data_IF_155164894065
#
_entry.id   IF_155164894065
#
_cell.length_a   1.000
_cell.length_b   1.000
_cell.length_c   1.000
_cell.angle_alpha   90.00
_cell.angle_beta   90.00
_cell.angle_gamma   90.00
#
_symmetry.space_group_name_H-M   'P 1'
#
loop_
_entity.id
_entity.type
_entity.pdbx_description
1 polymer ?
#
# COMPACT_ATOMS: atom_id res chain seq x y z
N UNK A 1 21.90 -29.58 -21.95
CA UNK A 1 20.53 -29.41 -22.18
C UNK A 1 20.30 -28.40 -22.78
N UNK A 2 19.78 -27.57 -24.68
CA UNK A 2 19.51 -26.17 -24.59
C UNK A 2 18.24 -25.69 -24.43
N UNK A 3 18.67 -25.11 -23.37
CA UNK A 3 17.12 -23.85 -22.52
C UNK A 3 16.87 -23.04 -23.49
N UNK A 4 15.77 -22.65 -24.00
CA UNK A 4 14.78 -21.48 -24.35
C UNK A 4 15.03 -20.81 -24.33
N UNK A 5 15.02 -19.44 -24.71
CA UNK A 5 14.91 -18.09 -24.34
C UNK A 5 14.15 -17.68 -23.50
N UNK A 6 12.28 -18.44 -23.56
CA UNK A 6 11.70 -18.24 -22.25
C UNK A 6 11.77 -18.80 -21.13
N UNK A 7 12.65 -19.85 -21.33
CA UNK A 7 12.47 -20.82 -19.91
C UNK A 7 14.09 -20.04 -19.53
N UNK A 8 15.19 -19.68 -19.99
CA UNK A 8 16.12 -18.64 -19.84
C UNK A 8 15.70 -17.52 -19.36
N UNK A 9 14.75 -16.66 -18.91
CA UNK A 9 13.80 -15.24 -18.93
C UNK A 9 13.59 -15.51 -17.68
N UNK A 10 12.40 -16.60 -17.77
CA UNK A 10 11.83 -16.89 -15.93
C UNK A 10 12.78 -17.58 -14.93
N UNK A 11 13.90 -18.01 -15.44
CA UNK A 11 14.82 -19.02 -14.25
C UNK A 11 15.47 -17.73 -14.15
N UNK A 12 16.20 -16.71 -14.65
CA UNK A 12 16.57 -15.37 -14.48
C UNK A 12 15.59 -14.28 -13.41
N UNK A 13 14.42 -13.98 -14.03
CA UNK A 13 13.87 -13.45 -13.21
C UNK A 13 13.04 -13.72 -11.66
N UNK A 14 13.16 -15.61 -12.16
CA UNK A 14 13.25 -16.09 -10.35
C UNK A 14 14.26 -15.70 -9.70
N UNK A 15 15.30 -16.65 -10.05
CA UNK A 15 16.54 -16.16 -9.12
C UNK A 15 17.09 -14.51 -8.50
N UNK A 16 16.62 -13.50 -9.21
CA UNK A 16 16.07 -11.87 -8.91
C UNK A 16 15.46 -11.96 -7.65
N UNK A 17 14.76 -12.70 -8.05
CA UNK A 17 13.20 -12.72 -6.77
C UNK A 17 13.96 -13.34 -5.65
N UNK A 18 14.07 -14.50 -5.56
CA UNK A 18 14.90 -15.25 -4.65
C UNK A 18 16.33 -14.51 -3.88
N UNK A 19 16.55 -13.93 -4.84
CA UNK A 19 18.02 -13.16 -4.33
C UNK A 19 17.89 -11.49 -3.03
N UNK A 20 16.94 -11.39 -4.59
CA UNK A 20 17.14 -9.68 -4.48
C UNK A 20 15.27 -9.07 -3.85
N UNK A 21 14.32 -10.02 -3.73
CA UNK A 21 13.19 -9.91 -3.27
C UNK A 21 13.36 -9.62 -1.58
N UNK A 22 13.70 -8.57 -1.11
CA UNK A 22 13.41 -8.52 0.24
C UNK A 22 12.06 -8.32 0.19
N UNK A 23 11.00 -9.07 1.49
CA UNK A 23 10.48 -8.70 1.98
C UNK A 23 10.31 -7.30 2.57
N UNK A 24 9.98 -6.14 1.97
CA UNK A 24 9.98 -4.88 2.80
C UNK A 24 9.72 -4.66 4.21
N UNK A 25 10.21 -4.65 5.12
CA UNK A 25 10.21 -4.03 6.27
C UNK A 25 10.11 -2.82 6.15
N UNK A 26 8.78 -1.94 6.40
CA UNK A 26 8.34 -0.44 6.23
C UNK A 26 9.63 -0.15 6.92
N UNK A 27 10.67 0.93 6.24
CA UNK A 27 11.77 1.31 7.03
C UNK A 27 11.02 2.01 8.02
N UNK A 28 11.81 2.51 9.21
CA UNK A 28 11.40 2.59 10.47
C UNK A 28 11.98 4.26 10.79
N UNK A 29 11.41 4.94 9.67
CA UNK A 29 11.93 6.56 9.38
C UNK A 29 12.32 7.10 8.15
N UNK A 30 11.98 8.11 7.44
CA UNK A 30 12.43 8.78 6.15
C UNK A 30 11.57 8.30 5.34
N UNK A 31 11.91 9.41 3.84
CA UNK A 31 11.04 9.38 2.74
C UNK A 31 9.91 8.44 2.39
N UNK A 32 8.30 8.48 1.98
CA UNK A 32 7.82 7.08 2.46
C UNK A 32 7.99 6.55 1.56
N UNK A 33 7.85 5.38 1.38
CA UNK A 33 8.10 3.94 0.65
C UNK A 33 7.25 3.94 -0.42
N UNK A 34 8.51 3.80 -1.25
CA UNK A 34 8.14 4.08 -3.09
C UNK A 34 6.62 3.27 -3.45
N UNK A 35 5.78 3.86 -3.95
CA UNK A 35 4.50 3.41 -4.22
C UNK A 35 4.71 2.21 -5.42
N UNK A 36 4.40 1.05 -3.98
CA UNK A 36 4.57 -0.53 -4.08
C UNK A 36 3.49 -0.95 -5.35
N UNK A 37 4.19 -1.76 -6.16
CA UNK A 37 3.01 -2.55 -7.16
C UNK A 37 2.06 -2.58 -6.88
N UNK A 38 2.38 -3.74 -6.08
CA UNK A 38 1.77 -4.33 -5.33
C UNK A 38 0.25 -3.44 -4.50
N UNK A 39 0.52 -2.90 -4.80
CA UNK A 39 -0.70 -1.46 -3.96
C UNK A 39 -2.21 -1.26 -4.88
N UNK A 40 -1.58 -1.73 -6.66
CA UNK A 40 -2.24 -1.54 -7.68
C UNK A 40 -3.16 -3.19 -7.68
N UNK A 41 -2.43 -4.01 -7.58
CA UNK A 41 -2.07 -5.63 -8.17
C UNK A 41 -2.61 -6.68 -7.01
N UNK A 42 -2.39 -6.47 -5.78
CA UNK A 42 -2.94 -6.77 -4.67
C UNK A 42 -4.21 -7.00 -4.29
N UNK A 43 -4.88 -7.68 -3.42
CA UNK A 43 -5.96 -8.07 -2.85
C UNK A 43 -5.69 -7.36 -1.53
N UNK A 44 -6.80 -5.95 -1.39
CA UNK A 44 -6.64 -5.70 -0.34
C UNK A 44 -8.01 -5.05 0.35
N UNK A 45 -7.84 -5.30 1.89
CA UNK A 45 -9.46 -5.09 2.58
C UNK A 45 -9.03 -4.02 3.48
N UNK A 46 -10.21 -3.20 3.86
CA UNK A 46 -10.21 -2.66 4.81
C UNK A 46 -10.17 -2.96 6.20
N UNK A 47 -9.58 -2.46 6.87
CA UNK A 47 -9.37 -2.94 9.04
C UNK A 47 -9.48 -2.43 9.35
N UNK A 48 -9.80 -2.05 10.88
CA UNK A 48 -10.23 -0.99 11.82
C UNK A 48 -8.17 -0.21 11.99
N UNK A 49 -8.15 0.62 11.99
CA UNK A 49 -6.85 1.24 13.00
C UNK A 49 -6.61 0.46 13.98
N UNK A 50 -5.40 0.52 14.25
CA UNK A 50 -4.86 -0.08 15.32
C UNK A 50 -5.36 0.51 16.74
N UNK A 51 -5.90 0.34 17.90
CA UNK A 51 -6.05 1.22 19.00
C UNK A 51 -4.51 1.81 19.94
N UNK A 52 -4.60 3.45 20.09
CA UNK A 52 -3.82 4.04 20.53
C UNK A 52 -4.36 3.98 21.95
N UNK A 53 -3.36 3.74 23.22
CA UNK A 53 -3.49 3.83 24.57
C UNK A 53 -4.37 4.82 24.79
N UNK A 54 -3.83 6.29 24.43
CA UNK A 54 -4.65 7.43 24.90
C UNK A 54 -6.39 7.67 24.01
N UNK A 55 -6.32 6.88 23.09
CA UNK A 55 -7.60 7.07 22.70
C UNK A 55 -8.83 5.71 22.47
N UNK A 56 -7.78 4.58 22.22
CA UNK A 56 -8.80 3.17 22.55
C UNK A 56 -9.81 3.35 20.88
N UNK A 57 -10.88 2.75 21.08
CA UNK A 57 -11.63 2.82 20.43
C UNK A 57 -11.98 3.96 19.88
N UNK A 58 -11.97 5.35 19.82
CA UNK A 58 -11.97 6.71 19.08
C UNK A 58 -10.60 6.51 18.66
N UNK A 59 -9.29 6.04 18.69
CA UNK A 59 -8.38 6.28 17.43
C UNK A 59 -8.67 6.40 15.91
N UNK A 60 -8.31 7.48 15.38
CA UNK A 60 -8.61 7.84 14.03
C UNK A 60 -7.19 8.39 13.09
N UNK A 61 -7.07 7.91 12.06
CA UNK A 61 -5.50 8.47 11.37
C UNK A 61 -6.33 9.02 10.15
N UNK A 62 -5.07 10.46 9.70
CA UNK A 62 -5.92 11.31 8.62
C UNK A 62 -5.61 10.30 7.40
N UNK A 63 -6.85 9.88 5.88
CA UNK A 63 -6.99 8.96 5.17
C UNK A 63 -6.14 10.49 4.28
N UNK A 64 -5.19 9.04 3.98
CA UNK A 64 -3.98 9.57 3.12
C UNK A 64 -4.72 10.67 1.55
N UNK A 65 -5.43 9.95 0.90
CA UNK A 65 -6.05 10.41 -0.29
C UNK A 65 -6.88 11.60 -0.16
N UNK A 66 -7.73 11.82 0.89
CA UNK A 66 -8.32 12.67 1.27
C UNK A 66 -6.74 14.42 1.26
N UNK A 67 -5.91 13.77 2.21
CA UNK A 67 -4.87 14.42 2.35
C UNK A 67 -4.06 14.98 1.08
N UNK A 68 -3.93 14.01 0.02
CA UNK A 68 -2.82 15.01 -0.46
C UNK A 68 -2.98 13.94 -1.81
N UNK A 69 -4.73 14.21 -2.72
CA UNK A 69 -5.37 13.82 -3.31
C UNK A 69 -4.70 14.73 -4.63
N UNK A 70 -4.36 14.11 -6.27
CA UNK A 70 -4.90 15.03 -7.07
C UNK A 70 -6.03 15.08 -8.29
N UNK A 71 -6.28 14.50 -7.63
CA UNK A 71 -8.41 14.56 -8.67
C UNK A 71 -9.13 15.25 -7.86
N UNK A 72 -9.24 15.45 -6.61
CA UNK A 72 -10.16 16.47 -5.67
C UNK A 72 -9.27 17.27 -4.26
N UNK A 73 -10.34 18.18 -3.66
CA UNK A 73 -9.61 19.13 -3.16
C UNK A 73 -9.27 18.09 -1.71
N UNK A 74 -8.10 18.67 -1.75
CA UNK A 74 -7.73 18.63 -0.28
C UNK A 74 -8.24 18.43 0.74
N UNK A 75 -8.70 17.93 1.77
CA UNK A 75 -9.23 17.52 3.01
C UNK A 75 -8.48 16.60 4.43
N UNK A 76 -8.51 17.21 5.72
CA UNK A 76 -8.47 16.48 6.97
C UNK A 76 -9.24 15.59 7.42
N UNK A 77 -9.74 14.51 6.65
CA UNK A 77 -10.49 13.83 6.76
C UNK A 77 -10.27 12.69 8.05
N UNK A 78 -10.01 12.69 8.78
CA UNK A 78 -10.53 11.29 9.74
C UNK A 78 -11.08 9.63 9.76
N UNK A 79 -10.03 8.85 9.27
CA UNK A 79 -10.65 7.30 9.05
C UNK A 79 -10.83 6.42 10.44
N UNK A 80 -11.89 5.81 10.91
CA UNK A 80 -11.43 4.56 11.27
C UNK A 80 -10.57 3.24 10.49
N UNK A 81 -10.59 3.50 9.53
CA UNK A 81 -9.79 2.15 8.18
C UNK A 81 -8.96 2.23 7.80
N UNK A 82 -7.60 1.32 7.86
CA UNK A 82 -6.73 1.20 6.59
C UNK A 82 -6.54 0.01 6.14
N UNK A 83 -5.77 0.28 5.14
CA UNK A 83 -5.23 -1.21 4.69
C UNK A 83 -3.98 -1.54 4.97
N UNK A 84 -3.93 -2.72 6.21
CA UNK A 84 -2.76 -3.12 6.57
C UNK A 84 -1.66 -3.73 5.81
N UNK A 85 -1.99 -4.19 4.44
CA UNK A 85 -0.81 -4.57 3.68
C UNK A 85 -0.33 -3.40 3.08
N UNK A 86 -0.77 -1.91 2.87
CA UNK A 86 -0.18 -0.79 2.52
C UNK A 86 -0.02 0.10 3.87
N UNK A 87 -0.35 -0.38 5.08
CA UNK A 87 0.07 0.34 5.99
C UNK A 87 -0.39 1.84 5.92
N UNK A 88 -1.80 1.86 5.36
CA UNK A 88 -1.98 3.80 4.88
C UNK A 88 -3.56 3.57 5.24
N UNK A 89 -3.72 4.66 6.20
CA UNK A 89 -5.13 4.69 6.54
C UNK A 89 -6.52 5.69 5.27
N UNK A 90 -7.19 4.78 4.88
CA UNK A 90 -8.12 5.59 3.98
C UNK A 90 -10.02 4.92 4.42
N UNK A 91 -10.68 6.33 3.93
CA UNK A 91 -11.89 6.53 3.85
C UNK A 91 -12.39 4.79 3.28
N UNK A 92 -13.67 4.17 4.13
CA UNK A 92 -13.95 2.84 3.10
C UNK A 92 -14.22 3.15 1.39
N UNK A 93 -15.12 4.56 1.17
CA UNK A 93 -15.01 5.04 0.35
C UNK A 93 -15.42 6.47 0.03
N UNK A 94 -14.86 6.59 -1.16
CA UNK A 94 -14.13 6.05 -2.04
C UNK A 94 -13.01 5.87 -2.06
N UNK A 95 -12.40 6.41 -1.14
CA UNK A 95 -10.46 6.22 -0.97
C UNK A 95 -9.69 5.06 -1.07
N UNK A 96 -10.37 4.46 -0.27
CA UNK A 96 -10.00 2.61 -0.39
C UNK A 96 -9.88 2.25 -1.68
N UNK A 97 -10.72 2.24 -2.93
CA UNK A 97 -11.11 2.11 -4.67
C UNK A 97 -9.80 2.43 -4.91
N UNK A 98 -9.86 4.24 -5.15
CA UNK A 98 -8.83 5.20 -5.91
C UNK A 98 -7.49 4.80 -5.08
N UNK A 99 -7.34 4.80 -4.06
CA UNK A 99 -5.97 4.16 -3.77
C UNK A 99 -5.52 3.13 -4.62
N UNK A 100 -6.27 1.98 -4.54
CA UNK A 100 -5.76 0.86 -4.75
C UNK A 100 -5.77 0.44 -6.38
N UNK A 101 -6.51 1.42 -7.35
CA UNK A 101 -7.06 1.25 -8.73
C UNK A 101 -6.33 2.38 -9.35
N UNK A 102 -5.99 3.12 -8.80
CA UNK A 102 -5.82 4.73 -9.84
C UNK A 102 -3.74 4.43 -9.52
N UNK A 103 -3.19 4.52 -10.84
CA UNK A 103 -1.40 5.66 -10.25
C UNK A 103 -1.39 6.78 -9.72
N UNK A 104 -2.45 7.54 -10.04
CA UNK A 104 -2.68 8.91 -9.69
C UNK A 104 -4.03 8.85 -8.57
N UNK A 105 -3.90 9.36 -7.52
CA UNK A 105 -4.93 9.27 -6.74
C UNK A 105 -5.06 10.60 -6.53
#
# INVERSE_FOLDING_TARGET
>A
QVITSLEFRTNLMRGLLEEYGTTRCPPKGGRPALDTPLRLTARHFPTEVPQTPGQGSRTRRHCKVCLYSSRKRKERCLTRYMCVACNTPLCVTPCFEEYHTLKKY
#
